data_IF_550331117790
#
_entry.id   IF_550331117790
#
_cell.length_a   1.000
_cell.length_b   1.000
_cell.length_c   1.000
_cell.angle_alpha   90.00
_cell.angle_beta   90.00
_cell.angle_gamma   90.00
#
_symmetry.space_group_name_H-M   'P 1'
#
loop_
_entity.id
_entity.type
_entity.pdbx_description
1 polymer ?
#
# COMPACT_ATOMS: atom_id res chain seq x y z
N UNK A 1 13.29 21.44 -8.26
CA UNK A 1 14.43 21.98 -7.83
C UNK A 1 14.97 21.58 -8.11
N UNK A 2 16.05 22.21 -8.44
CA UNK A 2 17.69 21.43 -8.80
C UNK A 2 18.22 21.58 -7.64
N UNK A 3 19.15 20.71 -6.71
CA UNK A 3 19.54 19.97 -5.60
C UNK A 3 20.91 20.70 -6.32
N UNK A 4 21.78 21.74 -4.92
CA UNK A 4 22.78 22.23 -4.93
C UNK A 4 24.45 21.24 -5.82
N UNK A 5 23.92 19.88 -5.54
CA UNK A 5 25.06 18.78 -5.75
C UNK A 5 24.24 18.82 -7.73
N UNK A 6 23.55 18.58 -7.66
CA UNK A 6 22.94 18.46 -9.24
C UNK A 6 24.07 19.49 -10.58
N UNK A 7 23.36 20.71 -9.68
CA UNK A 7 24.15 22.02 -10.58
C UNK A 7 25.77 21.45 -10.77
N UNK A 8 26.30 21.54 -9.64
CA UNK A 8 27.92 21.23 -9.58
C UNK A 8 28.15 19.83 -10.98
N UNK A 9 27.21 18.98 -10.59
CA UNK A 9 27.54 18.34 -11.56
C UNK A 9 27.47 18.17 -13.07
N UNK A 10 26.54 18.86 -13.16
CA UNK A 10 25.94 19.41 -14.34
C UNK A 10 27.24 20.32 -15.21
N UNK A 11 27.65 21.36 -14.20
CA UNK A 11 28.78 22.40 -14.47
C UNK A 11 30.26 21.56 -14.75
N UNK A 12 30.44 20.73 -14.18
CA UNK A 12 32.18 19.76 -14.31
C UNK A 12 31.44 18.94 -15.44
N UNK A 13 30.29 18.58 -15.91
CA UNK A 13 30.04 17.77 -17.43
C UNK A 13 30.13 18.05 -18.78
N UNK A 14 29.89 19.57 -18.34
CA UNK A 14 29.56 20.86 -19.65
C UNK A 14 30.84 21.76 -19.57
N UNK A 15 31.48 22.08 -18.76
CA UNK A 15 32.57 22.72 -18.54
C UNK A 15 31.88 24.26 -18.24
N UNK A 16 30.66 24.13 -18.29
CA UNK A 16 30.01 25.79 -18.30
C UNK A 16 29.88 25.94 -16.58
N UNK A 17 30.07 26.71 -16.13
CA UNK A 17 29.83 27.68 -15.07
C UNK A 17 28.13 28.03 -14.66
N UNK A 18 27.40 27.59 -13.74
CA UNK A 18 26.18 28.04 -13.72
C UNK A 18 25.88 29.46 -12.76
N UNK A 19 24.97 30.05 -13.60
CA UNK A 19 24.77 31.37 -12.43
C UNK A 19 24.11 31.44 -11.06
N UNK A 20 24.32 31.52 -10.44
CA UNK A 20 23.98 31.47 -9.12
C UNK A 20 22.32 32.21 -9.03
N UNK A 21 21.70 32.74 -10.23
CA UNK A 21 20.63 33.25 -9.97
C UNK A 21 19.66 32.31 -10.79
N UNK A 22 20.76 31.44 -11.72
CA UNK A 22 20.07 30.06 -12.64
C UNK A 22 18.48 29.51 -12.52
N UNK A 23 18.52 29.38 -11.24
CA UNK A 23 16.91 29.01 -10.66
C UNK A 23 15.54 29.60 -10.61
N UNK A 24 16.42 30.83 -10.21
CA UNK A 24 15.17 32.46 -10.36
C UNK A 24 14.65 32.61 -11.94
N UNK A 25 15.83 32.52 -12.78
CA UNK A 25 15.40 32.36 -14.28
C UNK A 25 15.27 31.69 -14.77
N UNK A 26 14.85 30.54 -14.63
CA UNK A 26 14.10 29.18 -15.00
C UNK A 26 13.33 29.18 -14.49
N UNK A 27 11.96 29.84 -15.58
CA UNK A 27 10.69 29.73 -14.63
C UNK A 27 10.03 28.58 -15.61
N UNK A 28 9.25 28.36 -14.97
CA UNK A 28 7.96 26.90 -15.12
C UNK A 28 7.70 27.07 -16.96
N UNK A 29 7.70 28.11 -17.81
CA UNK A 29 7.25 27.68 -18.79
C UNK A 29 8.66 27.26 -19.67
N UNK A 30 9.77 27.83 -19.48
CA UNK A 30 10.68 27.67 -19.96
C UNK A 30 11.35 26.09 -19.54
N UNK A 31 10.96 25.38 -18.28
CA UNK A 31 10.87 24.17 -17.91
C UNK A 31 10.50 23.30 -18.59
N UNK A 32 9.10 23.47 -18.90
CA UNK A 32 8.40 22.80 -19.73
C UNK A 32 8.75 22.51 -21.00
N UNK A 33 9.15 23.89 -21.72
CA UNK A 33 9.87 23.72 -23.03
C UNK A 33 10.79 22.78 -23.31
N UNK A 34 12.14 22.84 -21.92
CA UNK A 34 13.25 22.01 -22.07
C UNK A 34 12.97 20.53 -21.81
N UNK A 35 11.99 20.12 -20.78
CA UNK A 35 11.58 19.13 -20.69
C UNK A 35 10.83 18.09 -21.62
N UNK A 36 9.98 18.90 -22.82
CA UNK A 36 9.58 18.54 -24.29
C UNK A 36 10.43 17.71 -25.02
N UNK A 37 11.81 18.68 -25.00
CA UNK A 37 12.62 18.80 -26.14
C UNK A 37 13.37 17.82 -25.78
N UNK A 38 13.76 17.64 -24.30
CA UNK A 38 14.27 15.93 -23.56
C UNK A 38 14.10 14.79 -24.09
N UNK A 39 12.21 14.91 -23.81
CA UNK A 39 11.73 13.85 -24.38
C UNK A 39 11.05 13.71 -26.10
N UNK A 40 10.88 14.33 -26.30
CA UNK A 40 11.67 14.15 -27.45
C UNK A 40 12.70 14.08 -28.36
N UNK A 41 13.75 14.44 -28.16
CA UNK A 41 15.30 13.99 -28.47
C UNK A 41 15.53 12.75 -27.87
N UNK A 42 14.91 12.09 -26.74
CA UNK A 42 15.39 10.86 -26.29
C UNK A 42 14.54 9.61 -26.70
N UNK A 43 12.97 10.40 -27.43
CA UNK A 43 12.15 9.29 -27.97
C UNK A 43 11.49 8.58 -27.24
N UNK A 44 10.46 9.73 -25.85
CA UNK A 44 9.91 9.47 -25.07
C UNK A 44 8.80 9.62 -25.28
N UNK A 45 7.77 9.77 -24.92
CA UNK A 45 6.16 10.05 -25.25
C UNK A 45 5.90 10.62 -23.39
N UNK A 46 5.14 11.39 -23.45
CA UNK A 46 4.63 12.28 -22.45
C UNK A 46 3.72 11.56 -21.73
N UNK A 47 3.76 11.15 -20.37
CA UNK A 47 2.89 10.80 -19.73
C UNK A 47 1.69 11.01 -19.61
N UNK A 48 1.25 12.19 -19.77
CA UNK A 48 -0.02 13.04 -19.59
C UNK A 48 -0.99 11.98 -20.80
N UNK A 49 -0.54 11.95 -22.04
CA UNK A 49 -1.10 10.73 -23.42
C UNK A 49 -1.52 9.49 -22.86
N UNK A 50 -0.59 8.72 -21.70
CA UNK A 50 -0.20 7.91 -21.36
C UNK A 50 -1.55 7.01 -19.87
N UNK A 51 -1.84 8.56 -19.07
CA UNK A 51 -2.32 8.28 -17.86
C UNK A 51 -3.49 7.11 -18.33
N UNK A 52 -4.26 7.14 -18.68
CA UNK A 52 -5.44 6.69 -18.91
C UNK A 52 -5.12 4.94 -18.75
N UNK A 53 -4.44 4.66 -19.83
CA UNK A 53 -4.13 3.53 -20.11
C UNK A 53 -3.26 2.70 -19.03
N UNK A 54 -2.54 3.81 -17.99
CA UNK A 54 -1.79 3.32 -17.28
C UNK A 54 -2.58 3.31 -16.00
N UNK A 55 -3.68 3.70 -16.02
CA UNK A 55 -4.44 3.78 -14.91
C UNK A 55 -5.16 2.49 -14.61
N UNK A 56 -5.91 2.02 -16.07
CA UNK A 56 -6.20 1.03 -16.29
C UNK A 56 -5.47 -0.24 -16.05
N UNK A 57 -4.22 -0.01 -16.70
CA UNK A 57 -2.72 -1.19 -16.15
C UNK A 57 -2.88 -1.36 -14.82
N UNK A 58 -2.98 -0.55 -13.81
CA UNK A 58 -2.77 -0.03 -12.09
C UNK A 58 -4.06 -1.31 -12.02
N UNK A 59 -5.47 -0.67 -12.02
CA UNK A 59 -6.61 -1.86 -11.94
C UNK A 59 -6.64 -2.90 -11.99
N UNK A 60 -6.12 -3.43 -13.29
CA UNK A 60 -5.83 -4.51 -13.57
C UNK A 60 -5.10 -5.64 -12.69
N UNK A 61 -3.71 -5.03 -12.21
CA UNK A 61 -2.61 -5.73 -11.46
C UNK A 61 -3.43 -6.05 -10.30
N UNK A 62 -4.10 -4.65 -9.18
CA UNK A 62 -4.53 -4.38 -8.49
C UNK A 62 -6.03 -5.89 -8.40
N UNK A 63 -6.45 -6.13 -9.21
CA UNK A 63 -7.68 -7.14 -9.52
C UNK A 63 -7.02 -8.41 -9.40
N UNK A 64 -5.69 -8.36 -9.79
CA UNK A 64 -4.73 -9.66 -9.60
C UNK A 64 -4.21 -9.54 -8.27
N UNK A 65 -4.65 -8.90 -7.47
CA UNK A 65 -4.15 -8.75 -5.84
C UNK A 65 -2.41 -8.95 -5.88
N UNK A 66 -2.09 -8.24 -6.76
CA UNK A 66 -0.46 -8.40 -6.05
C UNK A 66 0.23 -7.46 -5.24
N UNK A 67 0.89 -7.50 -5.08
CA UNK A 67 1.64 -7.09 -4.06
C UNK A 67 1.50 -5.66 -3.76
N UNK A 68 1.29 -4.71 -3.51
CA UNK A 68 2.14 -3.16 -3.36
C UNK A 68 3.19 -2.59 -4.29
N UNK A 69 3.97 -2.91 -3.51
CA UNK A 69 5.62 -3.30 -4.16
C UNK A 69 6.18 -3.35 -5.07
N UNK A 70 5.60 -4.55 -5.48
CA UNK A 70 6.02 -5.15 -6.47
C UNK A 70 5.38 -4.73 -8.25
N UNK A 71 4.15 -4.64 -7.54
CA UNK A 71 3.22 -3.32 -8.70
C UNK A 71 3.61 -2.32 -8.74
N UNK A 72 4.34 -1.49 -7.66
CA UNK A 72 5.03 -0.04 -7.94
C UNK A 72 6.09 -0.60 -8.95
N UNK A 73 6.77 -1.74 -8.99
CA UNK A 73 8.53 -1.73 -9.94
C UNK A 73 8.18 -2.01 -10.87
N UNK A 74 6.81 -3.17 -11.11
CA UNK A 74 6.36 -3.17 -12.44
C UNK A 74 5.83 -2.23 -13.29
N UNK A 75 5.34 -0.99 -12.61
CA UNK A 75 4.67 -0.55 -13.50
C UNK A 75 5.55 0.75 -14.21
N UNK A 76 6.86 1.08 -13.00
CA UNK A 76 7.99 2.03 -13.64
C UNK A 76 8.48 0.80 -14.63
N UNK A 77 8.73 -0.13 -14.36
CA UNK A 77 9.40 -0.90 -15.49
C UNK A 77 8.74 -1.09 -17.05
N UNK A 78 7.38 -1.17 -16.66
CA UNK A 78 6.89 -1.06 -17.77
C UNK A 78 6.84 0.66 -18.09
N UNK A 79 6.22 1.65 -17.86
CA UNK A 79 6.89 2.89 -18.30
C UNK A 79 8.15 3.13 -18.99
N UNK A 80 9.01 2.71 -18.71
CA UNK A 80 10.35 2.74 -18.89
C UNK A 80 10.22 2.28 -20.47
N UNK A 81 10.14 0.64 -20.25
CA UNK A 81 10.19 -0.08 -21.75
C UNK A 81 9.36 0.45 -22.62
N UNK A 82 8.21 1.00 -22.34
CA UNK A 82 7.52 1.73 -23.46
C UNK A 82 8.13 2.93 -23.66
N UNK A 83 8.67 3.83 -23.24
CA UNK A 83 9.14 4.84 -23.61
C UNK A 83 8.50 5.61 -23.11
N UNK A 84 7.71 5.81 -21.93
CA UNK A 84 6.70 6.73 -21.56
C UNK A 84 7.93 7.22 -20.07
N UNK A 85 7.31 8.37 -20.25
CA UNK A 85 7.80 9.68 -19.31
C UNK A 85 7.35 8.91 -17.74
N UNK A 86 8.48 8.76 -16.80
CA UNK A 86 8.16 8.36 -15.32
C UNK A 86 7.65 9.44 -14.94
N UNK A 87 6.19 9.93 -14.31
CA UNK A 87 5.58 10.97 -13.71
C UNK A 87 6.12 10.55 -11.99
N UNK A 88 5.93 11.94 -11.57
CA UNK A 88 6.43 12.14 -10.43
C UNK A 88 5.87 10.60 -9.39
N UNK A 89 6.28 10.65 -8.20
CA UNK A 89 6.16 9.60 -7.58
C UNK A 89 4.87 9.84 -6.64
N UNK A 90 4.59 10.92 -6.46
CA UNK A 90 3.68 11.12 -5.23
C UNK A 90 1.84 11.36 -6.45
N UNK A 91 2.23 11.30 -8.17
CA UNK A 91 1.19 10.76 -8.99
C UNK A 91 1.29 9.52 -8.73
N UNK A 92 2.25 8.37 -9.39
CA UNK A 92 1.99 6.86 -9.19
C UNK A 92 1.62 6.67 -8.17
N UNK A 93 1.70 7.10 -7.13
CA UNK A 93 1.33 7.00 -5.60
C UNK A 93 -0.22 7.27 -5.63
N UNK A 94 -0.64 8.30 -5.92
CA UNK A 94 -2.07 8.32 -5.57
C UNK A 94 -2.81 7.63 -7.05
N UNK A 95 -2.58 7.30 -7.79
CA UNK A 95 -3.25 6.54 -8.73
C UNK A 95 -3.28 4.95 -8.14
N UNK A 96 -1.95 4.62 -7.85
CA UNK A 96 -2.28 3.16 -7.00
C UNK A 96 -3.00 3.52 -5.80
N UNK A 97 -3.05 4.26 -5.12
CA UNK A 97 -3.62 4.89 -3.93
C UNK A 97 -5.23 4.38 -4.16
N UNK A 98 -5.50 5.09 -4.82
CA UNK A 98 -6.99 5.74 -5.54
C UNK A 98 -7.91 4.21 -5.88
N UNK A 99 -6.73 3.29 -6.69
CA UNK A 99 -7.48 1.95 -7.46
C UNK A 99 -7.56 1.16 -6.45
N UNK A 100 -6.04 0.81 -5.13
CA UNK A 100 -6.09 -0.17 -4.04
C UNK A 100 -7.76 0.32 -3.12
N UNK A 101 -7.69 1.65 -2.91
CA UNK A 101 -9.13 1.81 -2.21
C UNK A 101 -10.38 1.74 -2.59
N UNK A 102 -10.34 1.31 -4.40
CA UNK A 102 -11.55 0.97 -4.83
C UNK A 102 -11.70 -0.50 -4.82
N UNK A 103 -10.90 -1.08 -5.04
CA UNK A 103 -10.53 -2.69 -4.47
C UNK A 103 -10.78 -2.87 -3.03
N UNK A 104 -10.06 -2.30 -2.34
CA UNK A 104 -10.49 -2.49 -0.96
C UNK A 104 -11.89 -2.79 -0.49
N UNK A 105 -12.34 -1.43 -1.33
CA UNK A 105 -13.80 -1.57 -0.60
C UNK A 105 -14.86 -2.35 -1.17
N UNK A 106 -14.49 -2.83 -2.52
CA UNK A 106 -15.14 -4.05 -2.94
C UNK A 106 -15.00 -5.45 -2.06
N UNK A 107 -13.60 -5.54 -1.68
CA UNK A 107 -13.83 -6.69 -1.11
C UNK A 107 -14.46 -6.54 0.13
N UNK A 108 -14.18 -5.44 0.98
CA UNK A 108 -15.28 -5.36 2.23
C UNK A 108 -16.15 -5.09 1.87
N UNK A 109 -16.87 -5.01 0.82
CA UNK A 109 -18.91 -5.21 0.61
C UNK A 109 -18.79 -6.43 0.22
N UNK A 110 -18.21 -7.18 -0.22
CA UNK A 110 -17.92 -9.06 -0.25
C UNK A 110 -17.73 -9.68 0.33
N UNK A 111 -17.06 -9.16 1.75
CA UNK A 111 -17.49 -9.67 2.94
C UNK A 111 -18.91 -9.50 4.04
N UNK A 112 -19.35 -8.18 3.76
CA UNK A 112 -20.59 -7.62 4.28
C UNK A 112 -21.99 -8.81 3.71
N UNK A 113 -21.47 -9.39 2.75
CA UNK A 113 -22.54 -9.89 1.96
C UNK A 113 -22.23 -11.60 2.26
N UNK A 114 -21.43 -11.90 2.52
CA UNK A 114 -20.82 -13.44 2.99
C UNK A 114 -21.50 -13.62 4.48
N UNK A 115 -21.08 -12.30 5.28
CA UNK A 115 -20.81 -12.57 6.58
C UNK A 115 -22.02 -13.07 7.64
N UNK A 116 -21.95 -14.24 8.63
CA UNK A 116 -23.16 -14.14 9.05
C UNK A 116 -23.29 -13.32 10.52
N UNK A 117 -24.17 -13.12 11.01
CA UNK A 117 -24.25 -12.01 12.64
C UNK A 117 -23.69 -12.81 13.39
N UNK A 118 -23.77 -14.28 13.53
CA UNK A 118 -22.49 -14.94 14.53
C UNK A 118 -21.01 -14.71 14.24
N UNK A 119 -20.66 -14.78 12.94
CA UNK A 119 -18.97 -14.12 12.26
C UNK A 119 -18.87 -12.97 12.35
N UNK A 120 -19.96 -12.14 12.21
CA UNK A 120 -19.31 -11.07 12.70
C UNK A 120 -19.01 -10.36 14.45
N UNK A 121 -20.07 -10.98 15.26
CA UNK A 121 -19.38 -10.79 16.40
C UNK A 121 -18.86 -11.28 16.91
N UNK A 122 -18.28 -12.68 16.16
CA UNK A 122 -16.98 -13.05 16.74
C UNK A 122 -15.21 -12.18 16.17
N UNK A 123 -15.80 -11.19 14.98
CA UNK A 123 -15.30 -10.70 14.28
C UNK A 123 -15.10 -9.40 15.80
N UNK A 124 -16.05 -8.88 16.11
CA UNK A 124 -16.19 -7.74 16.79
C UNK A 124 -15.72 -7.88 18.56
N UNK A 125 -15.34 -9.16 18.62
CA UNK A 125 -14.99 -9.42 20.03
C UNK A 125 -13.34 -9.66 19.90
N UNK A 126 -12.68 -9.69 18.86
CA UNK A 126 -11.65 -9.25 18.49
C UNK A 126 -10.96 -7.99 18.94
N UNK A 127 -12.04 -7.08 18.54
CA UNK A 127 -11.59 -5.64 18.17
C UNK A 127 -11.80 -4.83 19.51
N UNK A 128 -13.71 -5.27 20.44
CA UNK A 128 -14.27 -4.57 21.17
C UNK A 128 -13.16 -4.80 22.11
N UNK A 129 -13.28 -3.76 22.95
CA UNK A 129 -12.88 -3.32 25.15
C UNK A 129 -14.05 -4.16 25.08
N UNK A 130 -14.12 -5.27 25.72
CA UNK A 130 -15.57 -5.48 27.14
C UNK A 130 -15.58 -4.33 28.31
N UNK A 131 -16.43 -3.55 28.64
CA UNK A 131 -16.70 -2.96 29.67
C UNK A 131 -15.51 -2.45 30.63
N UNK A 132 -14.93 -3.54 31.27
CA UNK A 132 -13.89 -3.21 32.69
C UNK A 132 -13.01 -2.57 32.19
N UNK A 133 -12.45 -1.78 32.58
CA UNK A 133 -11.54 -1.19 33.30
C UNK A 133 -10.14 -1.63 32.90
N UNK A 134 -9.53 -1.59 31.82
CA UNK A 134 -7.55 -2.31 31.90
C UNK A 134 -7.68 -3.68 31.00
N UNK A 135 -9.24 -3.82 30.47
CA UNK A 135 -8.96 -5.33 29.26
C UNK A 135 -8.33 -4.36 28.34
N UNK A 136 -7.00 -5.40 27.59
CA UNK A 136 -6.67 -5.12 25.86
C UNK A 136 -7.48 -5.99 25.39
N UNK A 137 -7.44 -5.28 23.92
CA UNK A 137 -8.57 -5.83 23.20
C UNK A 137 -8.13 -7.68 22.68
N UNK A 138 -8.62 -8.72 22.82
CA UNK A 138 -8.01 -9.94 22.27
C UNK A 138 -7.47 -10.17 21.22
N UNK A 139 -7.70 -9.12 20.19
CA UNK A 139 -6.50 -9.11 19.20
C UNK A 139 -5.26 -8.64 19.75
N UNK A 140 -4.84 -7.77 20.47
CA UNK A 140 -3.73 -7.40 21.04
C UNK A 140 -3.21 -8.29 21.63
N UNK A 141 -3.79 -9.05 22.73
CA UNK A 141 -2.90 -10.12 23.24
C UNK A 141 -2.91 -11.23 22.03
N UNK A 142 -3.74 -11.19 21.44
CA UNK A 142 -3.40 -12.40 20.09
C UNK A 142 -1.61 -12.29 19.50
N UNK A 143 -1.48 -11.18 19.23
CA UNK A 143 -0.51 -10.61 18.71
C UNK A 143 0.50 -10.69 19.72
N UNK A 144 0.70 -10.64 20.89
CA UNK A 144 1.85 -10.56 21.60
C UNK A 144 2.18 -12.02 22.00
N UNK A 145 3.04 -12.48 21.00
CA UNK A 145 3.52 -13.71 20.93
C UNK A 145 4.75 -13.63 21.74
N UNK A 146 5.21 -13.94 23.24
CA UNK A 146 6.45 -13.90 24.04
C UNK A 146 7.14 -15.55 23.27
N UNK A 147 8.34 -14.84 22.80
CA UNK A 147 9.14 -16.16 22.72
C UNK A 147 9.71 -17.07 23.61
N UNK A 148 9.17 -16.38 25.05
CA UNK A 148 10.18 -16.89 25.90
C UNK A 148 9.18 -18.71 26.54
N UNK A 149 10.12 -19.79 26.66
CA UNK A 149 9.99 -20.61 26.66
C UNK A 149 9.45 -21.07 28.47
N UNK A 150 8.92 -19.88 29.33
CA UNK A 150 8.82 -20.15 30.41
C UNK A 150 7.44 -20.83 30.17
N UNK A 151 7.03 -21.73 31.41
CA UNK A 151 5.77 -22.83 31.55
C UNK A 151 4.60 -22.08 31.06
N UNK A 152 4.74 -20.60 32.11
CA UNK A 152 3.37 -19.95 32.22
C UNK A 152 2.97 -19.12 30.91
N UNK A 153 4.29 -18.58 30.25
CA UNK A 153 3.71 -18.09 28.78
C UNK A 153 3.85 -19.14 27.32
N UNK A 154 4.00 -20.79 27.50
CA UNK A 154 3.78 -21.72 26.78
C UNK A 154 2.24 -22.16 26.82
N UNK A 155 2.12 -21.74 27.87
CA UNK A 155 0.51 -22.08 28.59
C UNK A 155 -0.67 -21.06 27.62
N UNK A 156 0.16 -19.64 27.73
CA UNK A 156 -0.63 -18.38 27.01
C UNK A 156 -0.68 -18.92 25.48
N UNK A 157 0.60 -18.97 25.27
CA UNK A 157 0.52 -19.59 23.58
C UNK A 157 -0.63 -20.31 23.34
N UNK A 158 -0.38 -21.82 24.02
CA UNK A 158 -1.10 -22.67 23.70
C UNK A 158 -2.74 -22.17 23.81
N UNK A 159 -2.93 -21.43 24.82
CA UNK A 159 -4.57 -20.57 24.63
C UNK A 159 -4.70 -20.09 23.46
N UNK A 160 -3.62 -18.84 23.61
CA UNK A 160 -3.64 -18.04 22.09
C UNK A 160 -4.27 -18.90 21.06
N UNK A 161 -3.43 -20.10 20.47
CA UNK A 161 -3.44 -20.57 19.37
C UNK A 161 -4.92 -21.41 19.17
N UNK A 162 -5.65 -22.00 20.24
CA UNK A 162 -6.76 -22.60 20.20
C UNK A 162 -7.86 -21.29 20.10
N UNK A 163 -7.37 -20.09 20.54
CA UNK A 163 -8.64 -19.43 19.95
C UNK A 163 -8.43 -18.95 18.88
N UNK A 164 -7.73 -18.64 18.08
CA UNK A 164 -7.07 -18.37 16.29
C UNK A 164 -7.30 -19.74 15.47
N UNK A 165 -7.35 -20.88 16.14
CA UNK A 165 -7.76 -22.03 15.43
C UNK A 165 -9.45 -21.98 15.58
N UNK A 166 -10.14 -22.00 16.28
CA UNK A 166 -11.37 -21.41 16.60
C UNK A 166 -11.94 -20.22 15.63
N UNK A 167 -11.75 -19.78 15.91
CA UNK A 167 -12.00 -18.15 14.72
C UNK A 167 -11.67 -18.57 13.05
N UNK A 168 -10.78 -19.85 13.17
CA UNK A 168 -10.27 -19.89 11.63
C UNK A 168 -11.04 -20.67 10.83
N UNK A 169 -11.52 -21.67 12.18
CA UNK A 169 -12.95 -23.01 11.73
C UNK A 169 -13.89 -22.32 11.35
N UNK A 170 -14.17 -20.99 12.27
CA UNK A 170 -15.47 -20.04 11.48
C UNK A 170 -15.48 -19.80 10.67
N UNK A 171 -14.35 -18.74 10.12
CA UNK A 171 -14.64 -17.72 9.27
C UNK A 171 -14.00 -18.47 8.17
N UNK A 172 -13.50 -20.46 7.92
CA UNK A 172 -13.19 -21.14 7.31
C UNK A 172 -14.19 -20.49 5.65
N UNK A 173 -15.24 -20.52 5.93
CA UNK A 173 -16.48 -20.33 4.55
C UNK A 173 -15.74 -19.18 4.14
N UNK A 174 -16.04 -18.15 4.85
CA UNK A 174 -15.62 -16.60 4.28
C UNK A 174 -14.00 -16.63 3.50
N UNK A 175 -13.14 -17.13 4.25
CA UNK A 175 -11.96 -16.93 3.74
C UNK A 175 -12.13 -18.00 2.28
N UNK A 176 -12.50 -18.96 2.17
CA UNK A 176 -12.57 -19.39 0.70
C UNK A 176 -13.01 -19.27 -0.15
N UNK A 177 -14.29 -18.13 0.05
CA UNK A 177 -15.14 -17.43 -0.78
C UNK A 177 -14.01 -16.27 -1.24
N UNK A 178 -13.61 -15.47 -0.21
CA UNK A 178 -12.82 -14.06 -0.82
C UNK A 178 -11.63 -14.60 -2.08
N UNK A 179 -10.96 -16.00 -1.98
CA UNK A 179 -9.98 -16.68 -2.80
C UNK A 179 -8.54 -15.02 -2.40
N UNK A 180 -8.30 -15.08 -1.47
CA UNK A 180 -7.01 -14.31 -1.72
C UNK A 180 -5.73 -14.91 -1.88
N UNK A 181 -5.04 -14.09 -3.00
CA UNK A 181 -3.88 -14.56 -3.40
C UNK A 181 -3.16 -14.39 -2.20
N UNK A 182 -1.69 -15.47 -2.38
CA UNK A 182 -0.54 -15.25 -1.60
C UNK A 182 0.42 -13.77 -0.71
N UNK A 183 0.16 -13.14 -2.38
CA UNK A 183 0.52 -11.84 -2.06
C UNK A 183 -0.36 -11.06 -1.23
N UNK A 184 -1.40 -11.37 -1.52
CA UNK A 184 -2.65 -10.14 -0.74
C UNK A 184 -2.06 -10.93 0.40
N UNK A 185 -2.82 -12.28 0.89
CA UNK A 185 -2.88 -12.36 2.30
C UNK A 185 -1.25 -12.17 3.37
N UNK A 186 0.02 -12.38 2.40
CA UNK A 186 1.24 -11.26 2.98
C UNK A 186 1.33 -10.23 3.29
N UNK A 187 0.49 -9.39 2.61
CA UNK A 187 0.66 -7.88 2.87
C UNK A 187 -0.47 -7.84 3.77
N UNK A 188 -1.66 -8.00 4.02
CA UNK A 188 -2.66 -7.89 4.99
C UNK A 188 -1.85 -8.58 6.74
N UNK A 189 -1.56 -10.16 6.20
CA UNK A 189 -1.06 -10.12 7.76
C UNK A 189 0.39 -9.02 8.44
N UNK A 190 1.03 -9.08 7.14
CA UNK A 190 2.03 -7.93 7.81
C UNK A 190 1.72 -6.62 7.69
N UNK A 191 0.64 -6.15 7.51
CA UNK A 191 -0.25 -4.52 7.66
C UNK A 191 -0.94 -5.18 9.48
N UNK A 192 -1.67 -6.48 9.59
CA UNK A 192 -2.54 -6.52 10.89
C UNK A 192 -1.09 -6.55 11.70
N UNK A 193 -0.40 -7.49 12.18
CA UNK A 193 1.26 -7.68 12.65
C UNK A 193 1.62 -6.27 13.02
N UNK A 194 1.91 -4.84 12.35
CA UNK A 194 2.45 -3.91 12.71
C UNK A 194 0.98 -2.93 12.94
N UNK A 195 -0.01 -2.64 12.59
CA UNK A 195 -1.14 -2.13 12.85
C UNK A 195 -1.03 -1.68 14.38
N UNK A 196 -1.88 -0.56 14.94
CA UNK A 196 -2.22 -0.70 16.30
C UNK A 196 -3.78 -0.55 15.85
N UNK A 197 -4.14 -1.52 17.51
CA UNK A 197 -5.93 -2.03 16.95
C UNK A 197 -6.73 -0.95 17.22
N UNK A 198 -6.52 0.25 17.50
CA UNK A 198 -7.18 1.88 17.10
C UNK A 198 -7.37 1.53 15.81
N UNK A 199 -6.39 1.57 14.83
CA UNK A 199 -5.99 2.52 13.45
C UNK A 199 -6.44 1.03 12.52
N UNK A 200 -7.21 -0.29 13.26
CA UNK A 200 -8.31 -1.09 12.45
C UNK A 200 -9.36 -1.10 12.77
N UNK A 201 -9.73 -0.56 13.87
CA UNK A 201 -11.39 -0.05 14.20
C UNK A 201 -11.70 1.11 13.50
N UNK A 202 -10.79 2.23 13.49
CA UNK A 202 -10.63 3.78 12.36
C UNK A 202 -11.33 3.36 11.08
N UNK A 203 -10.70 2.33 10.60
CA UNK A 203 -11.04 1.29 9.41
C UNK A 203 -12.34 0.94 9.24
N UNK A 204 -13.00 0.45 9.82
CA UNK A 204 -14.84 -0.56 10.44
C UNK A 204 -15.61 0.82 10.43
N UNK A 205 -15.27 1.30 11.30
CA UNK A 205 -16.15 2.75 11.48
C UNK A 205 -14.76 4.16 11.27
N UNK A 206 -15.20 4.32 9.51
CA UNK A 206 -15.79 5.67 9.81
C UNK A 206 -16.44 6.76 10.25
N UNK A 207 -16.27 7.80 11.02
CA UNK A 207 -16.83 9.02 10.94
C UNK A 207 -16.97 10.04 10.12
#
# INVERSE_FOLDING_TARGET
>A
LFKSGDIKFVEKVIGVSVSKDFSKRYIDRTRQKHRLLILETCGYIEFTGAETLFAQRVENLVAQQMHPRKLFYLLIEELRNKRIEIPSYDKVARIVTEKFGIFEKSVLQAIVDIITPTQREALDHLVCTTGEYYQRPLLTRLKSINQSLRPGQIRHGIHNFLIIKKLFQELQSVIKKLDLSVDATKYYAGWIVQAKVTQITDIVEPN
#
